data_IF_807021427741
#
_entry.id   IF_807021427741
#
_cell.length_a   1.000
_cell.length_b   1.000
_cell.length_c   1.000
_cell.angle_alpha   90.00
_cell.angle_beta   90.00
_cell.angle_gamma   90.00
#
_symmetry.space_group_name_H-M   'P 1'
#
loop_
_entity.id
_entity.type
_entity.pdbx_description
1 polymer ?
#
# COMPACT_ATOMS: atom_id res chain seq x y z
N UNK A 1 -9.93 7.87 -9.07
CA UNK A 1 -9.26 6.76 -9.30
C UNK A 1 -9.93 5.85 -8.06
N UNK A 2 -10.24 4.45 -8.02
CA UNK A 2 -10.82 3.76 -7.10
C UNK A 2 -9.95 3.31 -6.38
N UNK A 3 -9.75 3.14 -4.86
CA UNK A 3 -8.79 2.11 -4.19
C UNK A 3 -9.59 1.49 -2.95
N UNK A 4 -9.45 0.27 -3.10
CA UNK A 4 -10.25 -0.69 -1.77
C UNK A 4 -9.22 -0.88 -0.62
N UNK A 5 -9.42 -0.56 0.42
CA UNK A 5 -8.56 -0.70 1.60
C UNK A 5 -9.19 -1.69 2.61
N UNK A 6 -8.55 -2.61 3.16
CA UNK A 6 -8.93 -3.68 4.34
C UNK A 6 -8.03 -3.25 5.35
N UNK A 7 -8.64 -2.63 6.86
CA UNK A 7 -8.43 -2.13 7.64
C UNK A 7 -8.76 -3.14 8.54
N UNK A 8 -7.16 -3.55 9.73
CA UNK A 8 -7.63 -4.09 10.96
C UNK A 8 -7.69 -3.47 12.42
N UNK A 9 -8.58 -2.78 12.62
CA UNK A 9 -8.69 -2.72 14.07
C UNK A 9 -9.37 -3.17 15.15
N UNK A 10 -9.00 -2.83 15.95
CA UNK A 10 -9.99 -3.75 17.57
C UNK A 10 -10.20 -4.90 17.41
N UNK A 11 -9.48 -5.96 16.42
CA UNK A 11 -9.68 -7.34 16.51
C UNK A 11 -10.46 -7.31 15.14
N UNK A 12 -10.82 -6.83 14.44
CA UNK A 12 -11.81 -6.41 13.17
C UNK A 12 -11.32 -5.86 11.77
N UNK A 13 -11.51 -6.37 10.71
CA UNK A 13 -11.74 -6.06 9.33
C UNK A 13 -12.84 -4.98 9.04
N UNK A 14 -12.24 -4.24 8.07
CA UNK A 14 -12.93 -3.00 8.19
C UNK A 14 -12.95 -2.25 6.73
N UNK A 15 -13.78 -2.31 5.42
CA UNK A 15 -13.46 -2.04 3.98
C UNK A 15 -13.62 -0.31 4.66
N UNK A 16 -12.43 0.46 3.69
CA UNK A 16 -12.71 1.68 3.60
C UNK A 16 -12.33 1.80 1.97
N UNK A 17 -13.61 2.14 1.00
CA UNK A 17 -13.34 2.77 -0.39
C UNK A 17 -12.81 4.04 -0.30
N UNK A 18 -11.84 4.45 -1.25
CA UNK A 18 -11.39 6.45 -1.19
C UNK A 18 -11.44 6.37 -3.04
N UNK A 19 -12.33 7.06 -3.77
CA UNK A 19 -11.95 7.78 -4.62
C UNK A 19 -11.25 8.87 -4.96
N UNK A 20 -9.85 8.77 -5.07
CA UNK A 20 -8.93 9.58 -5.37
C UNK A 20 -8.84 10.59 -6.26
N UNK A 21 -9.31 12.06 -6.31
CA UNK A 21 -9.51 13.09 -7.00
C UNK A 21 -8.22 13.14 -8.18
N UNK A 22 -8.34 13.73 -9.27
CA UNK A 22 -7.27 14.06 -10.19
C UNK A 22 -6.06 15.05 -9.49
N UNK A 23 -5.03 14.24 -9.45
CA UNK A 23 -3.75 14.21 -8.80
C UNK A 23 -2.94 15.74 -9.02
N UNK A 24 -3.78 16.58 -10.40
CA UNK A 24 -3.13 17.43 -10.88
C UNK A 24 -3.59 18.59 -9.50
N UNK A 25 -2.24 19.72 -9.32
CA UNK A 25 -2.53 20.58 -8.16
C UNK A 25 -2.66 20.17 -6.74
N UNK A 26 -2.01 18.75 -6.35
CA UNK A 26 -2.47 18.23 -5.32
C UNK A 26 -0.81 18.45 -4.17
N UNK A 27 0.28 18.98 -5.65
CA UNK A 27 1.39 19.10 -4.81
C UNK A 27 2.59 17.46 -4.92
N UNK A 28 1.92 16.26 -5.62
CA UNK A 28 2.54 15.36 -5.77
C UNK A 28 3.29 15.12 -6.78
N UNK A 29 3.56 16.19 -7.62
CA UNK A 29 4.63 15.70 -8.67
C UNK A 29 4.24 14.66 -9.74
N UNK A 30 3.00 14.71 -9.99
CA UNK A 30 2.35 13.07 -11.11
C UNK A 30 0.99 14.30 -11.66
N UNK A 31 0.83 13.53 -12.74
CA UNK A 31 -0.31 14.42 -13.48
C UNK A 31 -1.55 13.34 -13.08
N UNK A 32 -1.30 12.30 -13.53
CA UNK A 32 -2.28 11.03 -13.59
C UNK A 32 -1.71 9.82 -11.89
N UNK A 33 -2.91 9.10 -11.53
CA UNK A 33 -2.33 8.22 -10.84
C UNK A 33 -2.18 6.98 -11.17
N UNK A 34 -2.53 6.34 -12.11
CA UNK A 34 -1.45 5.54 -13.43
C UNK A 34 0.03 5.56 -13.18
N UNK A 35 0.42 4.70 -12.98
CA UNK A 35 2.21 4.68 -12.70
C UNK A 35 2.31 4.85 -11.37
N UNK A 36 1.73 5.90 -10.76
CA UNK A 36 1.93 6.40 -8.96
C UNK A 36 2.42 5.05 -8.16
N UNK A 37 2.91 5.47 -7.14
CA UNK A 37 3.04 3.64 -6.05
C UNK A 37 1.66 3.75 -5.58
N UNK A 38 1.77 2.82 -4.81
CA UNK A 38 0.54 2.72 -3.92
C UNK A 38 0.82 3.38 -2.71
N UNK A 39 2.25 3.42 -2.11
CA UNK A 39 2.75 4.22 -1.53
C UNK A 39 2.36 5.62 -0.95
N UNK A 40 2.41 6.32 -2.48
CA UNK A 40 2.04 7.44 -2.89
C UNK A 40 0.37 7.67 -2.56
N UNK A 41 -0.62 6.76 -2.94
CA UNK A 41 -1.91 6.65 -2.72
C UNK A 41 -2.08 6.35 -1.27
N UNK A 42 -1.80 5.98 -0.18
CA UNK A 42 -1.65 5.85 1.08
C UNK A 42 -1.27 7.40 1.95
N UNK A 43 -0.18 7.30 1.36
CA UNK A 43 0.44 8.75 1.78
C UNK A 43 -0.48 10.22 1.71
N UNK A 44 -1.83 10.11 0.43
CA UNK A 44 -2.15 11.06 0.28
C UNK A 44 -3.57 10.58 0.94
N UNK A 45 -4.08 9.52 1.05
CA UNK A 45 -5.18 9.11 1.84
C UNK A 45 -4.82 9.48 3.48
N UNK A 46 -4.13 8.81 3.97
CA UNK A 46 -3.82 9.21 5.29
C UNK A 46 -3.86 10.39 5.85
N UNK A 47 -3.30 11.43 4.68
CA UNK A 47 -3.34 12.76 4.68
C UNK A 47 -4.95 13.99 4.92
N UNK A 48 -5.25 13.09 3.97
CA UNK A 48 -6.84 14.15 3.74
C UNK A 48 -8.13 12.92 3.82
N UNK A 49 -8.40 12.00 3.79
CA UNK A 49 -9.39 11.21 3.81
C UNK A 49 -9.13 10.35 5.66
N UNK A 50 -8.07 9.69 5.93
CA UNK A 50 -8.07 9.15 7.02
C UNK A 50 -6.49 9.39 7.84
N UNK A 51 -6.68 10.50 8.18
CA UNK A 51 -5.30 11.40 9.37
C UNK A 51 -5.01 9.74 10.16
N UNK A 52 -5.35 8.56 10.76
CA UNK A 52 -5.25 7.74 11.61
C UNK A 52 -4.80 6.59 10.50
N UNK A 53 -5.06 6.19 9.37
CA UNK A 53 -4.80 5.42 8.18
C UNK A 53 -3.07 4.95 8.82
N UNK A 54 -2.92 3.43 9.39
CA UNK A 54 -1.64 3.27 9.24
C UNK A 54 -1.53 2.32 8.29
N UNK A 55 0.17 2.49 7.92
CA UNK A 55 0.68 1.75 6.89
C UNK A 55 2.44 2.25 7.36
N UNK A 56 3.17 1.02 6.53
CA UNK A 56 4.73 1.00 7.07
C UNK A 56 5.43 1.30 5.79
N UNK A 57 6.10 2.56 6.08
CA UNK A 57 7.12 2.87 4.71
C UNK A 57 8.44 3.47 5.11
N UNK A 58 9.31 2.99 4.47
CA UNK A 58 10.91 4.08 4.85
C UNK A 58 11.47 4.22 3.22
N UNK A 59 11.89 3.13 2.86
CA UNK A 59 13.41 3.45 2.04
C UNK A 59 12.86 3.86 0.75
N UNK A 60 11.44 3.87 -0.07
CA UNK A 60 10.25 4.01 -0.95
C UNK A 60 11.38 3.59 -2.22
N UNK A 61 12.35 2.04 -2.48
CA UNK A 61 12.69 1.92 -3.46
C UNK A 61 12.90 0.34 -3.51
N UNK A 62 12.21 -0.27 -2.77
CA UNK A 62 11.91 -1.91 -2.51
C UNK A 62 13.49 -2.01 -1.73
N UNK A 63 14.01 -1.70 -1.21
CA UNK A 63 15.00 -2.48 -0.45
C UNK A 63 14.61 -2.53 1.09
N UNK A 64 14.33 -2.02 1.68
CA UNK A 64 14.00 -2.14 3.21
C UNK A 64 13.24 -3.51 3.64
N UNK A 65 11.89 -3.52 2.43
CA UNK A 65 10.95 -4.74 2.50
C UNK A 65 9.46 -4.22 3.38
N UNK A 66 9.82 -3.34 4.44
CA UNK A 66 9.03 -2.36 5.54
C UNK A 66 7.50 -2.77 4.80
N UNK A 67 7.16 -1.79 3.49
CA UNK A 67 6.19 -1.90 2.91
C UNK A 67 5.17 -2.47 2.61
N UNK A 68 5.76 -3.93 2.78
CA UNK A 68 4.77 -5.13 2.38
C UNK A 68 3.57 -4.95 2.87
N UNK A 69 2.66 -5.79 1.78
CA UNK A 69 0.94 -5.50 1.63
C UNK A 69 0.57 -6.38 0.53
N UNK A 70 -0.58 -7.15 0.94
CA UNK A 70 -1.76 -8.07 -0.13
C UNK A 70 -1.87 -6.87 -1.40
N UNK A 71 -1.73 -6.62 -2.19
CA UNK A 71 -2.18 -6.14 -3.20
C UNK A 71 -2.24 -7.16 -4.37
N UNK A 72 -3.73 -6.76 -4.68
CA UNK A 72 -4.45 -7.68 -5.49
C UNK A 72 -4.32 -9.01 -5.25
N UNK A 73 -4.46 -9.61 -4.10
CA UNK A 73 -4.23 -10.60 -3.66
C UNK A 73 -2.96 -11.43 -3.47
N UNK A 74 -1.75 -10.34 -3.74
CA UNK A 74 -0.66 -10.75 -3.47
C UNK A 74 0.84 -10.36 -2.94
N UNK A 75 1.20 -10.61 -1.86
CA UNK A 75 1.96 -9.94 -1.16
C UNK A 75 3.36 -9.20 -2.13
N UNK A 76 3.32 -7.84 -2.21
CA UNK A 76 3.93 -6.84 -2.83
C UNK A 76 4.57 -6.18 -2.20
N UNK A 77 5.79 -4.95 -2.40
CA UNK A 77 5.98 -3.71 -1.71
C UNK A 77 5.30 -2.55 -2.49
N UNK A 78 4.30 -1.80 -1.32
CA UNK A 78 3.98 -0.81 -1.75
C UNK A 78 4.43 0.33 -2.54
N UNK A 79 5.42 0.84 -2.33
CA UNK A 79 6.53 1.91 -2.46
C UNK A 79 7.26 1.59 -4.53
N UNK A 80 6.64 0.20 -4.58
CA UNK A 80 7.13 -0.52 -5.96
C UNK A 80 5.90 -0.64 -7.04
N UNK A 81 4.68 -0.84 -6.33
CA UNK A 81 3.61 -1.18 -7.77
C UNK A 81 2.73 0.03 -7.64
N UNK A 82 3.06 -0.14 -9.29
CA UNK A 82 1.54 1.02 -9.59
C UNK A 82 0.43 0.48 -9.23
N UNK A 83 -0.19 1.94 -9.31
CA UNK A 83 -1.37 2.25 -9.08
C UNK A 83 -2.45 1.56 -10.31
N UNK A 84 -3.44 1.18 -10.08
CA UNK A 84 -4.53 1.80 -11.10
C UNK A 84 -5.95 1.22 -10.94
N UNK A 85 -7.09 1.53 -11.61
CA UNK A 85 -8.36 1.54 -10.86
C UNK A 85 -8.77 0.35 -10.17
N UNK A 86 -9.34 0.30 -9.06
CA UNK A 86 -10.05 -0.41 -8.59
C UNK A 86 -9.08 -1.72 -7.75
N UNK A 87 -7.84 -1.22 -7.50
CA UNK A 87 -6.49 -1.80 -6.91
C UNK A 87 -7.09 -2.01 -5.54
N UNK A 88 -6.88 -3.44 -4.86
CA UNK A 88 -7.23 -3.98 -3.56
C UNK A 88 -5.93 -4.18 -2.47
N UNK A 89 -5.75 -3.17 -1.36
CA UNK A 89 -5.18 -3.10 -0.45
C UNK A 89 -5.07 -3.65 0.71
N UNK A 90 -4.72 -4.41 1.47
CA UNK A 90 -5.01 -5.32 2.47
C UNK A 90 -3.47 -5.96 3.25
N UNK A 91 -3.85 -6.26 4.07
CA UNK A 91 -2.47 -6.62 5.55
C UNK A 91 -1.75 -7.58 4.88
N UNK A 92 -0.54 -7.63 4.57
CA UNK A 92 0.08 -8.96 4.14
C UNK A 92 -0.17 -9.92 4.36
N UNK A 93 -0.14 -10.09 5.86
CA UNK A 93 -1.03 -11.48 6.21
C UNK A 93 -1.86 -11.29 7.59
N UNK A 94 -3.63 -11.59 7.02
CA UNK A 94 -4.35 -10.89 8.08
C UNK A 94 -4.42 -11.29 9.70
N UNK A 95 -3.61 -12.89 9.75
CA UNK A 95 -3.18 -13.12 11.07
C UNK A 95 -2.36 -12.48 12.00
N UNK A 96 -1.43 -11.54 11.49
CA UNK A 96 -0.61 -11.23 11.86
C UNK A 96 -0.66 -9.59 11.76
N UNK A 97 -1.97 -9.25 11.55
CA UNK A 97 -2.40 -7.90 11.52
C UNK A 97 -2.42 -7.36 12.83
N UNK A 98 -1.77 -6.20 12.80
CA UNK A 98 -1.68 -5.22 14.25
C UNK A 98 -2.72 -3.81 13.89
N UNK A 99 -2.44 -3.26 13.20
CA UNK A 99 -3.28 -2.15 13.19
C UNK A 99 -3.36 -1.62 11.08
N UNK A 100 -4.53 -1.45 10.71
CA UNK A 100 -5.03 -1.19 9.09
C UNK A 100 -3.98 -2.30 8.79
N UNK A 101 -3.38 -1.69 7.77
CA UNK A 101 -2.47 -2.80 6.97
C UNK A 101 -0.89 -3.03 7.29
N UNK A 102 -0.58 -2.18 8.65
CA UNK A 102 0.58 -2.35 9.56
C UNK A 102 0.46 -3.81 10.20
N UNK A 103 1.79 -5.13 9.81
CA UNK A 103 1.75 -6.40 9.84
C UNK A 103 2.94 -6.44 10.87
N UNK A 104 2.97 -7.76 11.66
CA UNK A 104 4.29 -8.39 12.11
C UNK A 104 5.17 -8.99 10.93
N UNK A 105 6.26 -8.56 10.57
CA UNK A 105 6.94 -9.03 9.79
C UNK A 105 7.88 -10.54 9.56
N UNK A 106 7.80 -10.81 10.73
CA UNK A 106 8.79 -11.92 10.38
C UNK A 106 8.21 -13.38 9.88
N UNK A 107 7.08 -13.02 9.99
CA UNK A 107 6.91 -14.41 8.91
C UNK A 107 6.12 -13.94 7.39
N UNK A 108 6.16 -13.35 6.97
CA UNK A 108 5.68 -12.22 5.54
C UNK A 108 6.79 -12.90 4.74
N UNK A 109 6.43 -13.25 3.41
CA UNK A 109 7.09 -13.39 2.33
C UNK A 109 6.37 -12.50 1.50
N UNK A 110 7.60 -11.49 0.77
CA UNK A 110 6.91 -11.27 -0.56
C UNK A 110 7.25 -11.64 -1.67
N UNK A 111 6.26 -11.98 -2.91
CA UNK A 111 6.36 -12.19 -4.10
C UNK A 111 7.88 -11.40 -5.16
N UNK A 112 9.00 -12.48 -5.15
CA UNK A 112 9.83 -11.60 -6.12
C UNK A 112 9.97 -11.32 -7.22
N UNK A 113 9.36 -10.53 -8.24
CA UNK A 113 10.12 -10.89 -9.51
C UNK A 113 11.19 -11.77 -9.62
N UNK A 114 11.21 -12.82 -9.99
CA UNK A 114 12.24 -13.58 -10.63
C UNK A 114 13.06 -12.68 -11.67
N UNK A 115 12.79 -12.41 -12.64
CA UNK A 115 13.34 -11.43 -14.03
C UNK A 115 14.52 -10.24 -13.53
N UNK A 116 14.50 -9.71 -12.33
CA UNK A 116 15.38 -8.54 -11.98
C UNK A 116 16.31 -9.40 -10.75
N UNK A 117 17.75 -9.24 -11.52
CA UNK A 117 18.68 -9.72 -9.93
C UNK A 117 18.41 -9.11 -8.90
N UNK A 118 18.42 -9.72 -8.37
CA UNK A 118 19.02 -9.27 -6.91
C UNK A 118 20.06 -9.21 -6.32
N UNK A 119 20.39 -7.70 -6.70
CA UNK A 119 21.40 -7.21 -6.73
C UNK A 119 21.21 -7.02 -5.23
N UNK A 120 22.73 -7.87 -4.97
CA UNK A 120 23.58 -7.86 -3.78
C UNK A 120 24.09 -6.69 -2.99
#
# INVERSE_FOLDING_TARGET
MLIHLTLFRDGEFRQLDIRLPPPTGLGLGIDHWEGASVSTALQYAQRVFEPNLGYSLSCRRGLCKLCAMRIDGEVKLACTVALHDGIRIEPAKPKLALHDTVVELSLVRVKTDKTKPQRA
#
